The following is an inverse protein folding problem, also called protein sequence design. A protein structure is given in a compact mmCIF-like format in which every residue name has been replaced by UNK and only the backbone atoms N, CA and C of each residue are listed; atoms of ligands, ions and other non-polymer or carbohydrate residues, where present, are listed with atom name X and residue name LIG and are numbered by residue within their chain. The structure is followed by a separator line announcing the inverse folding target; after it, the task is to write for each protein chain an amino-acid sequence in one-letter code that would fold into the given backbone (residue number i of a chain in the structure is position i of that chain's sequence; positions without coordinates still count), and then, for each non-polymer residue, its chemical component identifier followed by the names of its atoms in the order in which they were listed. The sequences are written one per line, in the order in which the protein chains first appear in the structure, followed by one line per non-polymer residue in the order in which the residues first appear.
data_IF_271017323781
#
_entry.id   IF_271017323781
#
_cell.length_a   1.000
_cell.length_b   1.000
_cell.length_c   1.000
_cell.angle_alpha   90.00
_cell.angle_beta   90.00
_cell.angle_gamma   90.00
#
_symmetry.space_group_name_H-M   'P 1'
#
loop_
_entity.id
_entity.type
_entity.pdbx_description
1 polymer ?
#
# COMPACT_ATOMS: atom_id res chain seq x y z
N UNK A 1 -56.03 -5.35 -55.95
CA UNK A 1 -55.66 -3.85 -55.63
C UNK A 1 -54.23 -4.24 -54.05
N UNK A 2 -53.41 -4.01 -54.31
CA UNK A 2 -52.34 -4.39 -53.73
C UNK A 2 -52.52 -4.31 -51.94
N UNK A 3 -52.17 -5.34 -50.96
CA UNK A 3 -51.89 -5.15 -49.94
C UNK A 3 -50.87 -4.65 -49.27
N UNK A 4 -50.87 -3.40 -48.46
CA UNK A 4 -49.41 -3.29 -48.25
C UNK A 4 -49.12 -3.92 -46.40
N UNK A 5 -47.94 -4.34 -46.80
CA UNK A 5 -47.09 -5.02 -45.92
C UNK A 5 -46.62 -3.95 -45.12
N UNK A 6 -46.76 -3.64 -43.91
CA UNK A 6 -46.26 -2.83 -42.98
C UNK A 6 -44.61 -3.51 -42.25
N UNK A 7 -43.73 -3.42 -42.81
CA UNK A 7 -42.44 -3.86 -42.32
C UNK A 7 -41.90 -2.96 -41.29
N UNK A 8 -42.37 -3.54 -40.17
CA UNK A 8 -41.78 -3.08 -38.18
C UNK A 8 -40.51 -3.46 -38.48
N UNK A 9 -39.54 -2.33 -38.91
CA UNK A 9 -38.42 -2.48 -38.71
C UNK A 9 -37.96 -2.33 -37.06
N UNK A 10 -37.86 -3.20 -36.27
CA UNK A 10 -37.29 -3.53 -34.90
C UNK A 10 -35.64 -2.90 -35.00
N UNK A 11 -35.48 -1.71 -34.60
CA UNK A 11 -34.13 -1.07 -34.65
C UNK A 11 -33.90 -1.91 -32.76
N UNK A 12 -32.99 -3.12 -33.31
CA UNK A 12 -32.43 -3.69 -31.98
C UNK A 12 -31.05 -2.73 -31.84
N UNK A 13 -31.59 -1.81 -30.67
CA UNK A 13 -30.54 -1.16 -30.25
C UNK A 13 -29.25 -2.48 -29.04
N UNK A 14 -28.46 -2.44 -30.02
CA UNK A 14 -27.53 -2.89 -29.55
C UNK A 14 -26.95 -1.74 -28.49
N UNK A 15 -26.69 -2.04 -26.96
CA UNK A 15 -26.51 -1.25 -26.23
C UNK A 15 -25.52 -2.82 -25.77
N UNK A 16 -24.06 -2.48 -26.62
CA UNK A 16 -22.78 -2.88 -26.04
C UNK A 16 -22.54 -2.30 -24.48
N UNK A 17 -22.83 -2.96 -23.76
CA UNK A 17 -22.07 -2.56 -22.84
C UNK A 17 -20.83 -2.36 -22.67
N UNK A 18 -20.42 -1.19 -22.82
CA UNK A 18 -18.79 -0.83 -22.53
C UNK A 18 -18.55 -1.31 -21.51
N UNK A 19 -17.47 -2.19 -21.96
CA UNK A 19 -17.04 -2.74 -20.90
C UNK A 19 -15.90 -2.34 -19.75
N UNK A 20 -16.60 -1.76 -19.14
CA UNK A 20 -15.90 -0.97 -18.06
C UNK A 20 -14.21 -1.52 -18.08
N UNK A 21 -13.48 -0.44 -17.82
CA UNK A 21 -12.07 -0.43 -17.94
C UNK A 21 -11.70 -1.16 -16.60
N UNK A 22 -11.40 -2.18 -16.32
CA UNK A 22 -11.61 -2.43 -14.84
C UNK A 22 -10.33 -3.05 -14.36
N UNK A 23 -9.08 -2.86 -14.66
CA UNK A 23 -8.30 -3.84 -14.00
C UNK A 23 -7.91 -3.33 -12.20
N UNK A 24 -8.25 -4.10 -11.53
CA UNK A 24 -8.06 -4.44 -9.59
C UNK A 24 -6.47 -3.47 -9.71
N UNK A 25 -5.25 -3.51 -10.37
CA UNK A 25 -4.08 -3.22 -10.32
C UNK A 25 -4.33 -1.61 -10.36
N UNK A 26 -5.19 -0.92 -11.23
CA UNK A 26 -5.15 0.79 -11.10
C UNK A 26 -5.88 0.95 -10.38
N UNK A 27 -7.12 0.15 -9.81
CA UNK A 27 -8.42 0.62 -8.80
C UNK A 27 -7.61 0.56 -7.32
N UNK A 28 -6.82 -0.36 -6.89
CA UNK A 28 -6.49 -0.52 -5.79
C UNK A 28 -4.81 -0.27 -5.97
N UNK A 29 -4.45 0.78 -6.96
CA UNK A 29 -3.33 1.36 -6.53
C UNK A 29 -3.00 2.50 -5.49
N UNK A 30 -2.15 2.58 -4.34
CA UNK A 30 -2.14 3.65 -3.18
C UNK A 30 -1.54 4.77 -3.96
N UNK A 31 -1.80 5.37 -5.16
CA UNK A 31 -1.31 6.76 -5.18
C UNK A 31 -0.09 7.56 -4.33
N UNK A 32 0.81 8.00 -4.15
CA UNK A 32 1.38 9.13 -2.68
C UNK A 32 0.59 10.21 -3.15
N UNK A 33 -0.18 10.46 -4.37
CA UNK A 33 -0.36 11.87 -4.31
C UNK A 33 -2.38 11.38 -4.08
N UNK A 34 -2.54 10.51 -4.47
CA UNK A 34 -4.00 10.06 -5.23
C UNK A 34 -5.06 9.04 -4.86
N UNK A 35 -4.09 8.65 -4.01
CA UNK A 35 -4.78 7.23 -3.38
C UNK A 35 -5.50 6.26 -4.45
N UNK A 36 -5.77 5.59 -3.73
CA UNK A 36 -7.30 4.06 -4.67
C UNK A 36 -7.96 4.87 -5.24
N UNK A 37 -7.77 5.69 -6.64
CA UNK A 37 -9.21 6.14 -6.74
C UNK A 37 -8.93 6.11 -8.72
N UNK A 38 -8.00 5.31 -8.94
CA UNK A 38 -7.42 4.59 -9.80
C UNK A 38 -8.27 4.28 -11.16
N UNK A 39 -8.86 4.81 -12.55
CA UNK A 39 -9.81 4.63 -13.21
C UNK A 39 -8.80 4.13 -14.74
N UNK A 40 -8.96 2.38 -14.80
CA UNK A 40 -8.24 2.71 -16.38
C UNK A 40 -9.30 3.12 -17.37
N UNK A 41 -8.76 4.74 -18.09
CA UNK A 41 -9.47 5.21 -19.24
C UNK A 41 -8.38 5.11 -20.37
N UNK A 42 -8.48 5.68 -21.43
CA UNK A 42 -8.32 6.39 -22.68
C UNK A 42 -7.11 7.31 -21.79
N UNK A 43 -5.97 7.60 -22.36
CA UNK A 43 -5.30 8.53 -21.89
C UNK A 43 -5.59 9.65 -22.71
N UNK A 44 -6.42 9.99 -23.85
CA UNK A 44 -6.84 10.95 -24.01
C UNK A 44 -8.32 12.04 -23.38
N UNK A 45 -8.77 10.74 -22.35
CA UNK A 45 -10.03 11.31 -21.66
C UNK A 45 -9.48 11.22 -20.28
N UNK A 46 -7.98 10.93 -20.10
CA UNK A 46 -7.16 11.35 -18.32
C UNK A 46 -6.54 13.32 -18.38
N UNK A 47 -8.17 13.81 -17.58
CA UNK A 47 -7.58 14.86 -17.38
C UNK A 47 -6.02 15.65 -16.95
N UNK A 48 -5.34 16.36 -17.73
CA UNK A 48 -3.86 16.78 -16.91
C UNK A 48 -2.47 15.91 -17.33
N UNK A 49 -3.03 14.90 -18.28
CA UNK A 49 -2.08 13.51 -18.20
C UNK A 49 -1.54 13.30 -17.23
N UNK A 50 -2.46 12.81 -16.54
CA UNK A 50 -2.29 11.99 -14.70
C UNK A 50 -2.09 10.75 -14.91
N UNK A 51 -1.37 10.16 -15.46
CA UNK A 51 -1.44 8.30 -15.57
C UNK A 51 -0.36 7.93 -15.13
N UNK A 52 -0.59 6.31 -14.90
CA UNK A 52 0.29 5.63 -14.88
C UNK A 52 0.20 4.44 -15.91
N UNK A 53 1.46 3.36 -16.47
CA UNK A 53 1.41 3.15 -17.30
C UNK A 53 1.61 1.64 -16.65
N UNK A 54 1.75 0.76 -17.29
CA UNK A 54 1.43 -0.96 -16.86
C UNK A 54 0.19 -1.28 -15.40
N UNK A 55 -0.60 -0.50 -14.83
CA UNK A 55 -1.49 -0.45 -13.82
C UNK A 55 -2.88 -0.77 -14.56
N UNK A 56 -2.92 -0.94 -15.81
CA UNK A 56 -3.86 -1.65 -16.72
C UNK A 56 -3.48 -2.59 -17.71
N UNK A 57 -2.97 -4.08 -17.34
CA UNK A 57 -2.63 -4.59 -18.12
C UNK A 57 -3.60 -5.56 -19.00
N UNK A 58 -4.86 -5.72 -18.45
CA UNK A 58 -5.53 -6.17 -19.52
C UNK A 58 -6.26 -5.33 -20.75
N UNK A 59 -5.68 -4.40 -20.73
CA UNK A 59 -6.08 -3.25 -21.73
C UNK A 59 -5.88 -3.01 -22.46
N UNK A 60 -5.77 -2.45 -23.67
CA UNK A 60 -5.17 -1.54 -24.66
C UNK A 60 -3.91 -0.90 -24.80
N UNK A 61 -3.05 -0.12 -24.98
CA UNK A 61 -1.85 0.16 -25.23
C UNK A 61 -2.17 2.11 -24.74
N UNK A 62 -3.41 2.69 -25.75
CA UNK A 62 -3.77 3.87 -25.50
C UNK A 62 -4.54 3.84 -23.91
N UNK A 63 -4.88 2.72 -23.37
CA UNK A 63 -5.74 3.12 -21.77
C UNK A 63 -4.72 2.69 -20.69
N UNK A 64 -4.30 3.65 -19.69
CA UNK A 64 -3.63 3.79 -18.86
C UNK A 64 -4.60 3.94 -17.41
N UNK A 65 -3.67 3.81 -16.29
CA UNK A 65 -4.44 4.14 -14.82
C UNK A 65 -4.45 5.52 -14.79
N UNK A 66 -5.38 6.34 -14.88
CA UNK A 66 -5.86 7.61 -14.66
C UNK A 66 -6.27 7.74 -13.07
N UNK A 67 -5.68 8.60 -12.46
CA UNK A 67 -5.88 8.88 -10.75
C UNK A 67 -6.64 10.27 -10.77
N UNK A 68 -6.64 10.64 -11.77
CA UNK A 68 -8.04 11.72 -11.50
C UNK A 68 -9.12 11.93 -12.86
N UNK A 69 -9.42 10.30 -12.81
CA UNK A 69 -10.40 10.02 -13.79
C UNK A 69 -11.80 10.72 -13.65
N UNK A 70 -11.96 11.55 -12.45
CA UNK A 70 -13.09 12.54 -12.83
C UNK A 70 -12.93 13.51 -13.68
N UNK A 71 -14.07 13.38 -14.14
CA UNK A 71 -14.74 14.14 -15.87
C UNK A 71 -14.51 15.78 -15.16
N UNK A 72 -14.43 16.14 -14.64
CA UNK A 72 -14.35 17.43 -13.91
C UNK A 72 -13.17 18.15 -13.95
N UNK A 73 -12.96 18.95 -14.91
CA UNK A 73 -12.19 19.71 -15.24
C UNK A 73 -11.62 20.87 -14.34
N UNK A 74 -12.86 21.44 -13.60
CA UNK A 74 -13.04 22.44 -12.65
C UNK A 74 -12.34 21.83 -10.88
N UNK A 75 -12.59 20.26 -10.82
CA UNK A 75 -12.20 20.19 -9.65
C UNK A 75 -10.49 19.35 -9.78
N UNK A 76 -10.27 18.76 -11.17
CA UNK A 76 -8.77 18.65 -11.37
C UNK A 76 -7.45 19.55 -11.58
N UNK A 77 -7.81 20.79 -12.36
CA UNK A 77 -7.21 21.88 -12.14
C UNK A 77 -7.23 23.13 -11.14
N UNK A 78 -8.37 22.71 -10.00
CA UNK A 78 -8.42 23.80 -9.22
C UNK A 78 -6.97 23.51 -8.16
N UNK A 79 -6.13 24.89 -7.99
CA UNK A 79 -5.33 25.06 -7.36
C UNK A 79 -5.23 25.33 -5.61
N UNK A 80 -5.95 24.50 -4.49
CA UNK A 80 -5.95 24.49 -3.29
C UNK A 80 -4.68 25.32 -3.11
N UNK A 81 -5.13 26.55 -2.08
CA UNK A 81 -4.09 27.10 -1.41
C UNK A 81 -3.36 26.21 -0.44
N UNK A 82 -3.49 25.52 0.45
CA UNK A 82 -2.96 24.52 1.05
C UNK A 82 -2.18 22.99 0.40
N UNK A 83 -3.32 22.71 -0.57
CA UNK A 83 -2.97 21.05 -1.09
C UNK A 83 -2.42 21.19 -2.18
N UNK A 84 -2.15 22.17 -3.19
CA UNK A 84 -1.94 22.45 -4.59
C UNK A 84 -2.71 21.70 -5.23
N UNK A 85 -2.53 21.25 -6.63
CA UNK A 85 -3.48 20.44 -7.78
C UNK A 85 -3.88 19.01 -7.90
N UNK A 86 -4.73 18.79 -6.80
CA UNK A 86 -4.70 17.36 -6.00
C UNK A 86 -6.31 17.15 -6.11
N UNK A 87 -7.17 17.64 -6.54
CA UNK A 87 -8.81 17.53 -6.26
C UNK A 87 -9.14 16.02 -7.26
N UNK A 88 -10.25 15.87 -6.32
CA UNK A 88 -11.03 14.40 -7.10
C UNK A 88 -12.23 14.47 -6.94
N UNK A 89 -13.04 14.21 -7.70
CA UNK A 89 -14.71 14.18 -7.17
C UNK A 89 -15.29 12.82 -6.93
N UNK A 90 -14.92 12.69 -5.17
CA UNK A 90 -15.02 11.66 -4.69
C UNK A 90 -16.48 11.91 -3.76
N UNK A 91 -16.79 10.24 -2.86
CA UNK A 91 -17.59 10.95 -2.27
C UNK A 91 -17.32 11.29 -1.00
N UNK A 92 -18.14 12.23 0.18
CA UNK A 92 -18.08 13.16 1.07
C UNK A 92 -17.25 11.89 2.13
N UNK A 93 -18.16 10.68 2.23
CA UNK A 93 -17.42 10.16 3.31
C UNK A 93 -16.24 9.04 3.14
N UNK A 94 -15.45 9.45 1.96
CA UNK A 94 -13.92 9.09 1.27
C UNK A 94 -13.40 10.03 1.73
N UNK A 95 -13.72 11.37 2.07
CA UNK A 95 -12.64 12.83 2.16
C UNK A 95 -12.29 12.61 3.03
N UNK A 96 -10.86 12.27 3.57
CA UNK A 96 -10.14 12.96 5.09
C UNK A 96 -10.79 14.36 5.94
N UNK A 97 -11.06 14.06 6.83
CA UNK A 97 -11.13 14.98 7.51
C UNK A 97 -12.67 16.31 6.72
N UNK A 98 -13.28 15.83 5.97
CA UNK A 98 -14.65 16.74 5.45
C UNK A 98 -13.87 17.60 4.56
N UNK A 99 -12.47 17.88 4.09
CA UNK A 99 -11.39 18.73 3.39
C UNK A 99 -11.71 18.33 1.97
N UNK A 100 -13.47 19.14 1.60
CA UNK A 100 -13.88 19.32 -0.21
C UNK A 100 -14.58 20.22 -0.03
N UNK A 101 -14.54 20.40 -1.58
CA UNK A 101 -15.19 21.97 -1.67
C UNK A 101 -16.37 21.51 -3.08
N UNK A 102 -17.62 21.91 -2.42
CA UNK A 102 -18.37 22.08 -3.48
C UNK A 102 -18.77 22.50 -4.95
N UNK A 103 -19.39 22.31 -5.40
CA UNK A 103 -19.77 22.72 -6.89
C UNK A 103 -18.49 22.83 -8.02
N UNK A 104 -17.62 21.64 -7.68
CA UNK A 104 -16.25 21.83 -8.45
C UNK A 104 -16.25 20.17 -8.93
N UNK A 105 -17.13 19.70 -8.81
CA UNK A 105 -17.73 18.49 -9.58
C UNK A 105 -19.61 18.51 -9.87
N UNK A 106 -19.64 19.17 -10.70
CA UNK A 106 -21.01 19.76 -11.20
C UNK A 106 -21.22 18.47 -12.01
N UNK A 107 -20.70 17.81 -12.85
CA UNK A 107 -21.40 16.44 -13.33
C UNK A 107 -21.76 14.96 -12.40
N UNK A 108 -21.88 15.43 -11.16
CA UNK A 108 -21.97 14.19 -10.04
C UNK A 108 -22.75 14.87 -9.24
N UNK A 109 -23.40 13.69 -8.35
CA UNK A 109 -24.52 13.51 -7.59
C UNK A 109 -23.76 14.09 -6.88
N UNK A 110 -25.27 14.83 -5.70
CA UNK A 110 -24.87 15.91 -4.76
C UNK A 110 -23.96 15.33 -3.79
N UNK A 111 -23.55 14.45 -3.60
CA UNK A 111 -23.10 13.69 -2.62
C UNK A 111 -21.47 13.31 -2.62
N UNK A 112 -20.94 14.08 -3.95
CA UNK A 112 -20.23 13.99 -4.35
C UNK A 112 -19.41 14.83 -4.55
N UNK A 113 -18.19 15.25 -3.84
CA UNK A 113 -17.35 16.81 -4.11
C UNK A 113 -15.89 16.68 -4.26
N UNK A 114 -15.75 17.77 -4.37
CA UNK A 114 -13.86 17.71 -4.74
C UNK A 114 -13.07 17.90 -3.63
N UNK A 115 -12.49 16.70 -3.54
CA UNK A 115 -11.54 16.04 -2.43
C UNK A 115 -10.26 16.79 -2.44
N UNK A 116 -9.45 17.17 -1.45
CA UNK A 116 -7.83 17.61 -1.74
C UNK A 116 -7.08 17.39 -1.29
N UNK A 117 -7.22 16.25 -0.02
CA UNK A 117 -6.90 15.23 0.83
C UNK A 117 -6.73 13.96 -0.17
N UNK A 118 -5.61 13.36 0.00
CA UNK A 118 -5.69 11.96 0.08
C UNK A 118 -6.73 10.98 0.16
N UNK A 119 -7.61 10.62 -0.18
CA UNK A 119 -8.34 9.14 0.32
C UNK A 119 -7.59 8.71 1.22
N UNK A 120 -8.03 8.22 2.39
CA UNK A 120 -7.66 7.53 3.33
C UNK A 120 -8.56 6.53 3.39
N UNK A 121 -7.83 5.14 3.39
CA UNK A 121 -8.82 3.57 3.20
C UNK A 121 -9.42 3.36 2.75
N UNK A 122 -9.99 4.01 1.22
CA UNK A 122 -10.42 3.60 0.32
C UNK A 122 -9.62 2.49 -0.52
N UNK A 123 -8.62 1.96 -0.29
CA UNK A 123 -8.03 0.61 -0.40
C UNK A 123 -8.55 -0.99 0.38
N UNK A 124 -8.99 -0.35 1.28
CA UNK A 124 -8.82 -1.56 2.18
C UNK A 124 -11.18 -1.64 2.08
N UNK A 125 -11.12 -3.22 1.71
CA UNK A 125 -12.31 -4.01 2.66
C UNK A 125 -11.89 -4.32 3.68
N UNK A 126 -13.02 -4.19 4.75
CA UNK A 126 -12.73 -3.80 5.89
C UNK A 126 -11.96 -5.04 7.00
N UNK A 127 -10.89 -4.84 7.60
CA UNK A 127 -9.69 -6.18 7.90
C UNK A 127 -8.84 -6.74 6.75
N UNK A 128 -8.75 -6.33 5.86
CA UNK A 128 -7.78 -6.19 4.77
C UNK A 128 -6.75 -5.10 4.72
N UNK A 129 -5.33 -5.36 4.07
CA UNK A 129 -4.34 -4.49 4.23
C UNK A 129 -4.29 -3.74 2.93
N UNK A 130 -3.52 -2.47 3.10
CA UNK A 130 -3.80 -1.87 1.85
C UNK A 130 -3.09 -3.13 0.67
N UNK A 131 -3.81 -2.50 -0.45
CA UNK A 131 -3.16 -3.31 -1.48
C UNK A 131 -1.50 -3.25 -2.00
N UNK A 132 -1.00 -1.96 -1.93
CA UNK A 132 0.07 -1.44 -2.16
C UNK A 132 1.12 -1.88 -0.67
N UNK A 133 0.65 -2.23 0.21
CA UNK A 133 0.80 -3.03 1.32
C UNK A 133 1.26 -4.51 1.01
N UNK A 134 0.07 -4.89 0.43
CA UNK A 134 0.18 -6.52 -0.14
C UNK A 134 1.29 -6.78 -1.04
N UNK A 135 1.35 -5.52 -2.07
CA UNK A 135 2.35 -5.24 -3.42
C UNK A 135 3.84 -5.69 -2.98
N UNK A 136 3.68 -4.56 -1.81
CA UNK A 136 5.47 -5.03 -1.53
C UNK A 136 5.63 -5.83 -0.63
N UNK A 137 5.03 -6.23 -0.07
CA UNK A 137 5.02 -7.94 0.87
C UNK A 137 5.45 -9.12 -0.21
N UNK A 138 4.45 -9.13 -1.60
CA UNK A 138 4.51 -9.76 -2.85
C UNK A 138 6.00 -10.11 -3.39
N UNK A 139 6.89 -8.38 -3.24
CA UNK A 139 7.86 -8.18 -3.71
C UNK A 139 8.78 -8.79 -2.86
N UNK A 140 8.61 -8.46 -1.73
CA UNK A 140 9.91 -9.07 -0.61
C UNK A 140 9.52 -10.61 -0.35
N UNK A 141 8.55 -10.97 -0.54
CA UNK A 141 8.43 -12.13 -0.08
C UNK A 141 9.16 -13.17 -1.49
N UNK A 142 9.59 -12.52 -2.42
CA UNK A 142 9.77 -13.31 -4.08
C UNK A 142 11.27 -13.02 -4.10
N UNK A 143 11.92 -11.82 -3.64
CA UNK A 143 12.96 -10.97 -4.04
C UNK A 143 13.90 -12.21 -3.32
N UNK A 144 15.06 -12.72 -3.96
CA UNK A 144 16.14 -13.24 -3.62
C UNK A 144 16.91 -13.29 -3.25
N UNK A 145 17.37 -11.70 -2.80
CA UNK A 145 18.03 -10.91 -2.07
C UNK A 145 17.52 -11.04 -0.39
N UNK A 146 16.90 -11.50 -0.21
CA UNK A 146 15.58 -11.67 1.06
C UNK A 146 15.66 -12.33 1.86
N UNK A 147 16.20 -13.41 2.74
CA UNK A 147 15.96 -14.17 3.75
C UNK A 147 15.23 -13.75 4.63
N UNK A 148 13.63 -14.66 4.68
CA UNK A 148 12.77 -14.10 5.94
C UNK A 148 12.96 -15.78 7.06
N UNK A 149 13.02 -14.86 7.94
CA UNK A 149 13.55 -15.68 9.51
C UNK A 149 12.22 -16.23 9.12
N UNK A 150 11.91 -18.20 9.24
CA UNK A 150 10.76 -18.83 9.19
C UNK A 150 11.19 -19.40 10.63
N UNK A 151 9.97 -19.90 11.38
CA UNK A 151 9.96 -20.52 12.74
C UNK A 151 10.73 -19.84 13.50
N UNK A 152 9.86 -19.12 14.34
CA UNK A 152 10.60 -17.80 15.64
C UNK A 152 10.70 -17.93 16.84
N UNK A 153 10.76 -19.52 17.14
CA UNK A 153 10.59 -20.35 18.38
C UNK A 153 11.90 -19.90 19.06
N UNK A 154 13.63 -19.68 18.38
CA UNK A 154 14.60 -18.83 19.14
C UNK A 154 14.68 -17.32 19.47
N UNK A 155 13.29 -16.60 19.09
CA UNK A 155 13.04 -15.31 19.83
C UNK A 155 11.89 -15.48 20.93
N UNK A 156 11.58 -16.90 20.43
CA UNK A 156 10.74 -17.04 21.79
C UNK A 156 11.07 -17.56 23.15
N UNK A 157 11.58 -16.80 24.36
CA UNK A 157 11.92 -17.65 25.24
C UNK A 157 11.05 -18.54 26.01
N UNK A 158 9.69 -18.69 25.59
CA UNK A 158 9.74 -20.28 26.00
C UNK A 158 9.55 -21.15 25.24
N UNK A 159 9.75 -21.18 23.70
CA UNK A 159 10.57 -21.84 22.61
C UNK A 159 9.73 -22.27 22.16
N UNK A 160 8.87 -21.57 21.63
CA UNK A 160 7.39 -21.97 21.09
C UNK A 160 7.13 -20.86 19.88
N UNK A 161 7.27 -21.82 18.76
CA UNK A 161 6.47 -20.90 17.79
C UNK A 161 5.02 -20.33 17.78
N UNK A 162 5.26 -19.17 17.55
CA UNK A 162 3.70 -18.53 17.47
C UNK A 162 3.23 -18.00 16.53
N UNK A 163 3.71 -18.03 15.08
CA UNK A 163 3.45 -17.75 13.70
C UNK A 163 3.32 -16.31 13.45
N UNK A 164 4.36 -15.77 14.35
CA UNK A 164 4.78 -14.52 14.45
C UNK A 164 6.14 -14.11 13.88
N UNK A 165 6.60 -14.63 12.97
CA UNK A 165 8.00 -14.90 12.77
C UNK A 165 7.75 -14.25 11.30
N UNK A 166 9.02 -13.65 10.74
CA UNK A 166 8.98 -12.36 9.60
C UNK A 166 8.28 -13.29 8.40
N UNK A 167 8.76 -14.59 8.03
CA UNK A 167 7.78 -15.42 6.73
C UNK A 167 6.59 -15.53 7.09
N UNK A 168 6.15 -15.99 7.88
CA UNK A 168 4.19 -15.72 8.20
C UNK A 168 4.16 -14.29 7.79
N UNK A 169 4.87 -13.15 8.78
CA UNK A 169 3.94 -11.93 8.87
C UNK A 169 4.31 -11.28 7.32
N UNK A 170 4.75 -11.68 6.69
CA UNK A 170 5.39 -11.60 4.59
C UNK A 170 4.32 -11.82 4.24
N UNK A 171 3.79 -13.47 4.65
CA UNK A 171 2.98 -14.29 3.52
C UNK A 171 1.85 -13.79 3.68
N UNK A 172 1.18 -13.65 4.91
CA UNK A 172 -0.04 -12.88 5.24
C UNK A 172 -0.27 -12.07 5.26
N UNK A 173 0.83 -10.49 4.86
CA UNK A 173 0.44 -9.39 4.22
C UNK A 173 0.70 -9.57 2.90
N UNK A 174 1.43 -10.29 2.27
CA UNK A 174 1.25 -10.69 0.71
C UNK A 174 0.02 -11.17 0.54
N UNK A 175 -0.71 -12.35 1.14
CA UNK A 175 -2.21 -12.45 1.23
C UNK A 175 -3.43 -11.93 1.27
N UNK A 176 -2.78 -10.17 1.69
CA UNK A 176 -3.69 -8.90 2.03
C UNK A 176 -4.20 -9.10 3.43
N UNK A 177 -3.41 -9.88 4.01
CA UNK A 177 -4.19 -10.25 5.60
C UNK A 177 -3.32 -8.96 6.49
N UNK A 178 -3.83 -8.61 8.06
CA UNK A 178 -3.10 -8.39 8.44
C UNK A 178 -1.78 -9.60 9.16
N UNK A 179 -0.20 -8.89 9.41
CA UNK A 179 0.49 -9.36 10.00
C UNK A 179 0.50 -9.75 11.28
N UNK A 180 1.05 -10.86 12.00
CA UNK A 180 0.50 -11.41 13.52
C UNK A 180 1.12 -10.94 14.66
N UNK A 181 0.86 -10.11 16.10
CA UNK A 181 1.76 -10.21 16.72
C UNK A 181 2.31 -10.93 17.58
N UNK A 182 3.31 -11.38 17.71
CA UNK A 182 3.85 -12.18 19.09
C UNK A 182 2.64 -11.84 20.06
N UNK A 183 3.05 -12.82 20.97
CA UNK A 183 1.70 -13.27 22.13
C UNK A 183 2.50 -13.68 23.67
N UNK A 184 3.62 -13.30 24.04
CA UNK A 184 4.78 -13.67 24.76
C UNK A 184 5.25 -12.53 25.79
N UNK A 185 5.89 -12.65 26.58
CA UNK A 185 6.98 -11.60 27.59
C UNK A 185 8.06 -12.16 27.70
N UNK A 186 8.90 -11.12 27.96
CA UNK A 186 10.68 -11.72 28.44
C UNK A 186 10.80 -10.45 29.01
N UNK A 187 12.31 -10.03 29.58
CA UNK A 187 12.73 -8.90 30.66
C UNK A 187 12.58 -7.54 29.30
N UNK A 188 12.17 -7.56 27.89
CA UNK A 188 12.21 -6.16 27.82
C UNK A 188 10.67 -5.40 27.63
N UNK A 189 9.30 -6.82 27.87
CA UNK A 189 8.54 -6.24 27.60
C UNK A 189 7.46 -7.21 27.54
N UNK A 190 5.88 -7.34 26.99
CA UNK A 190 5.05 -8.15 26.83
C UNK A 190 4.48 -8.07 25.51
N UNK A 191 4.77 -8.92 24.55
CA UNK A 191 3.89 -8.84 23.28
C UNK A 191 2.60 -9.23 23.25
N UNK A 192 1.76 -7.71 22.60
CA UNK A 192 0.60 -7.57 22.82
C UNK A 192 -0.36 -8.64 22.24
N UNK A 193 -0.32 -9.78 21.50
CA UNK A 193 -0.56 -10.31 20.17
C UNK A 193 -1.47 -9.41 19.47
N UNK A 194 -3.19 -10.27 18.94
CA UNK A 194 -3.46 -9.87 18.05
C UNK A 194 -2.64 -9.61 16.40
N UNK A 195 -3.30 -8.53 15.79
CA UNK A 195 -2.16 -8.74 14.41
C UNK A 195 -2.64 -6.90 13.99
N UNK A 196 -1.53 -6.37 12.70
CA UNK A 196 -1.43 -5.24 12.97
C UNK A 196 -1.02 -5.70 11.02
N UNK A 197 -1.13 -4.14 10.18
CA UNK A 197 -1.24 -4.16 8.97
C UNK A 197 0.26 -3.45 8.75
N UNK A 198 1.37 -4.14 7.90
CA UNK A 198 2.70 -3.50 7.79
C UNK A 198 2.29 -2.26 7.56
N UNK A 199 3.81 -1.09 7.64
CA UNK A 199 3.99 0.16 6.81
C UNK A 199 4.77 -0.41 5.47
N UNK A 200 3.60 0.59 4.51
CA UNK A 200 4.41 0.30 3.19
C UNK A 200 5.67 0.97 3.19
N UNK A 201 6.20 1.94 4.30
CA UNK A 201 7.83 2.91 4.39
C UNK A 201 8.67 1.31 4.56
N UNK A 202 8.02 0.60 5.58
CA UNK A 202 9.13 -0.85 6.33
C UNK A 202 9.70 -2.05 4.91
N UNK A 203 8.37 -2.04 4.67
CA UNK A 203 8.63 -2.96 3.25
C UNK A 203 9.17 -2.06 1.88
N UNK A 204 9.15 -1.00 1.97
CA UNK A 204 10.05 -0.48 0.66
C UNK A 204 11.50 -0.30 1.32
N UNK A 205 12.03 -0.34 2.30
CA UNK A 205 13.43 -0.26 2.83
C UNK A 205 13.94 -1.55 2.66
N UNK A 206 12.88 -2.52 2.83
CA UNK A 206 13.49 -3.92 2.74
C UNK A 206 13.86 -3.79 1.36
N UNK A 207 12.78 -3.62 0.21
CA UNK A 207 13.18 -3.90 -1.11
C UNK A 207 14.29 -2.83 -0.97
N UNK A 208 14.96 -1.46 -1.02
CA UNK A 208 15.41 -0.48 -0.95
C UNK A 208 17.21 -1.29 -0.90
N UNK A 209 17.06 -1.79 0.19
CA UNK A 209 18.38 -2.69 0.76
C UNK A 209 18.76 -3.96 -0.40
N UNK A 210 17.90 -4.47 -0.50
CA UNK A 210 17.83 -5.61 -1.49
C UNK A 210 18.42 -5.27 -2.61
N UNK A 211 17.68 -3.83 -3.66
CA UNK A 211 17.80 -3.52 -5.20
C UNK A 211 19.40 -3.01 -5.23
N UNK A 212 20.04 -2.01 -4.06
CA UNK A 212 20.90 -2.36 -3.76
C UNK A 212 22.37 -3.37 -3.57
N UNK A 213 21.84 -4.76 -3.71
CA UNK A 213 22.63 -5.83 -4.37
C UNK A 213 23.06 -6.42 -2.57
N UNK A 214 22.14 -6.02 -1.71
CA UNK A 214 22.61 -6.64 -0.63
C UNK A 214 21.63 -7.94 -0.06
N UNK A 215 22.43 -8.62 0.54
CA UNK A 215 21.72 -9.96 1.08
C UNK A 215 21.61 -10.30 2.56
N UNK A 216 20.46 -9.75 2.90
CA UNK A 216 20.08 -10.22 4.28
C UNK A 216 18.80 -10.88 4.75
N UNK A 217 19.26 -11.14 6.06
CA UNK A 217 17.92 -11.61 6.71
C UNK A 217 16.99 -10.59 7.72
N UNK A 218 15.33 -11.06 7.35
CA UNK A 218 14.84 -10.35 8.08
C UNK A 218 14.53 -11.23 9.48
N UNK A 219 14.82 -11.29 11.00
CA UNK A 219 14.20 -11.84 12.31
C UNK A 219 13.09 -11.19 12.76
N UNK A 220 12.87 -9.90 12.48
CA UNK A 220 11.67 -9.59 12.91
C UNK A 220 10.59 -8.16 12.12
N UNK A 221 9.67 -8.33 11.93
CA UNK A 221 9.14 -7.56 12.09
C UNK A 221 7.73 -7.10 12.85
N UNK A 222 7.10 -8.00 12.76
CA UNK A 222 5.68 -7.83 13.97
C UNK A 222 6.02 -8.77 15.50
N UNK A 223 6.72 -9.99 14.83
CA UNK A 223 7.17 -10.86 16.15
C UNK A 223 8.02 -10.31 17.19
N UNK A 224 8.59 -11.36 17.70
CA UNK A 224 9.58 -11.22 19.03
C UNK A 224 9.02 -10.72 19.65
N UNK A 225 9.78 -9.80 21.16
CA UNK A 225 9.13 -9.40 22.38
C UNK A 225 10.18 -8.26 22.09
N UNK A 226 9.49 -6.99 22.48
CA UNK A 226 10.32 -5.53 22.53
C UNK A 226 9.15 -5.00 23.78
N UNK A 227 9.91 -3.82 24.67
CA UNK A 227 8.97 -2.93 25.02
C UNK A 227 7.50 -3.00 24.63
N UNK A 228 6.87 -2.61 25.47
CA UNK A 228 5.23 -2.29 25.06
C UNK A 228 5.06 -1.16 24.07
N UNK A 229 5.87 0.12 24.06
CA UNK A 229 5.60 0.43 23.12
C UNK A 229 6.42 0.36 22.00
N UNK A 230 6.85 -0.52 21.56
CA UNK A 230 7.91 -0.77 20.66
C UNK A 230 7.16 -0.43 19.24
N UNK A 231 7.63 -0.17 18.15
CA UNK A 231 7.24 -0.21 16.97
C UNK A 231 7.18 -1.01 15.99
N UNK A 232 7.52 -2.11 16.34
CA UNK A 232 6.97 -3.46 15.40
C UNK A 232 5.90 -3.75 15.84
N UNK A 233 5.06 -3.79 16.95
CA UNK A 233 3.57 -3.97 17.35
C UNK A 233 3.09 -3.21 16.69
N UNK A 234 3.76 -1.52 16.10
CA UNK A 234 2.71 -0.92 15.08
C UNK A 234 3.20 -1.85 13.72
N UNK A 235 3.88 -2.24 12.80
CA UNK A 235 3.80 -2.81 11.83
C UNK A 235 5.03 -2.04 11.49
N UNK A 236 5.22 -1.29 11.93
CA UNK A 236 6.48 -0.27 11.55
C UNK A 236 7.96 -0.20 11.68
N UNK A 237 8.57 -1.00 12.14
CA UNK A 237 9.94 -1.65 12.36
C UNK A 237 10.38 -2.80 11.94
N UNK A 238 11.09 -2.87 11.75
CA UNK A 238 11.94 -4.43 11.39
C UNK A 238 13.46 -4.82 11.79
N UNK A 239 13.98 -5.98 11.82
CA UNK A 239 15.03 -6.05 12.49
C UNK A 239 15.87 -7.23 11.48
N UNK A 240 17.32 -6.49 10.80
CA UNK A 240 17.84 -7.64 10.05
C UNK A 240 19.33 -8.14 10.31
N UNK A 241 18.94 -9.31 10.61
CA UNK A 241 20.34 -9.92 10.94
C UNK A 241 21.40 -9.39 10.76
N UNK A 242 22.23 -9.28 10.99
CA UNK A 242 24.11 -9.32 10.88
C UNK A 242 24.42 -10.40 11.07
N UNK A 243 25.58 -10.75 10.05
CA UNK A 243 26.02 -11.85 9.81
C UNK A 243 27.49 -11.45 9.45
N UNK A 244 28.93 -12.81 9.63
CA UNK A 244 30.05 -12.21 8.91
C UNK A 244 29.78 -11.89 7.57
N UNK A 245 30.78 -9.99 7.15
CA UNK A 245 30.68 -10.35 5.85
C UNK A 245 29.25 -8.78 5.83
N UNK A 246 28.37 -8.76 6.53
CA UNK A 246 27.48 -8.13 6.29
C UNK A 246 28.03 -6.44 6.30
N UNK A 247 27.53 -5.81 5.36
CA UNK A 247 27.42 -4.36 5.17
C UNK A 247 26.27 -3.61 6.28
N UNK A 248 26.16 -3.95 7.36
CA UNK A 248 24.90 -3.26 8.16
C UNK A 248 25.56 -1.71 8.27
N UNK A 249 26.54 -1.20 8.25
CA UNK A 249 26.64 0.48 8.13
C UNK A 249 25.89 1.18 6.95
N UNK A 250 25.98 0.10 5.38
CA UNK A 250 25.07 0.72 4.91
C UNK A 250 23.05 0.22 4.80
N UNK A 251 22.97 -0.50 5.54
CA UNK A 251 22.07 -0.92 5.47
C UNK A 251 21.21 0.14 6.62
N UNK A 252 21.52 0.73 7.43
CA UNK A 252 21.96 1.99 8.62
C UNK A 252 21.35 3.25 7.51
N UNK A 253 22.59 3.37 6.65
CA UNK A 253 22.67 4.33 5.99
C UNK A 253 20.80 4.61 4.87
N UNK A 254 20.59 3.72 4.76
CA UNK A 254 19.62 3.26 3.79
C UNK A 254 18.54 3.84 4.78
N UNK A 255 18.72 2.86 6.00
CA UNK A 255 17.34 3.57 6.92
C UNK A 255 16.85 5.03 7.13
N UNK A 256 18.53 6.13 7.31
CA UNK A 256 18.36 6.81 7.58
C UNK A 256 18.01 7.82 5.91
N UNK A 257 18.20 7.26 5.50
CA UNK A 257 17.76 8.32 3.57
C UNK A 257 16.01 7.69 3.32
N UNK A 258 15.80 6.64 4.45
CA UNK A 258 14.07 6.64 4.32
C UNK A 258 13.31 7.27 5.47
N UNK A 259 13.74 8.01 6.17
CA UNK A 259 13.44 8.84 7.32
C UNK A 259 13.00 8.35 7.89
N UNK A 260 13.73 7.20 8.62
CA UNK A 260 13.60 6.62 10.13
C UNK A 260 13.71 7.27 11.59
N UNK A 261 12.85 6.93 11.80
CA UNK A 261 12.13 7.34 13.47
C UNK A 261 13.47 6.70 14.62
N UNK A 262 13.72 5.74 14.08
CA UNK A 262 14.89 4.98 14.91
C UNK A 262 15.75 4.13 14.04
N UNK A 263 16.92 3.80 14.27
CA UNK A 263 17.59 3.40 13.45
C UNK A 263 18.87 3.26 14.32
N UNK A 264 19.22 1.98 15.10
CA UNK A 264 20.34 1.26 15.61
C UNK A 264 20.73 0.02 15.28
N UNK A 265 21.79 -0.34 15.50
CA UNK A 265 22.48 -1.34 15.15
C UNK A 265 23.87 -1.26 16.13
N UNK A 266 24.98 -2.42 15.91
CA UNK A 266 26.22 -2.02 16.76
C UNK A 266 26.83 -1.28 17.07
N UNK A 267 26.58 -0.94 18.47
CA UNK A 267 27.32 -0.01 19.26
C UNK A 267 25.87 0.43 20.14
N UNK A 268 24.32 0.62 20.17
CA UNK A 268 23.53 0.68 20.88
C UNK A 268 23.27 -0.65 21.69
N UNK A 269 22.37 -0.68 22.68
CA UNK A 269 22.23 -1.32 23.27
C UNK A 269 21.56 -2.46 23.34
N UNK A 270 21.46 -3.97 23.26
CA UNK A 270 20.41 -4.41 22.66
C UNK A 270 20.50 -4.68 21.12
N UNK A 271 21.76 -4.46 20.64
CA UNK A 271 21.39 -3.90 19.22
C UNK A 271 22.42 -4.65 18.13
N UNK A 272 23.42 -5.16 18.92
CA UNK A 272 25.38 -5.93 18.96
C UNK A 272 24.97 -7.09 17.53
N UNK A 273 23.71 -7.74 17.77
CA UNK A 273 23.40 -8.60 16.07
C UNK A 273 22.38 -8.36 15.28
N UNK A 274 22.07 -7.32 14.91
CA UNK A 274 20.76 -6.49 14.44
C UNK A 274 21.02 -5.47 14.32
N UNK A 275 20.59 -4.84 12.45
CA UNK A 275 20.26 -3.47 12.71
C UNK A 275 18.70 -3.58 12.71
N UNK A 276 18.16 -2.30 13.45
CA UNK A 276 16.66 -1.80 13.94
C UNK A 276 16.23 -0.41 13.32
N UNK A 277 15.38 -0.80 12.05
CA UNK A 277 15.45 0.27 11.33
C UNK A 277 13.10 0.68 11.68
N UNK A 278 12.77 1.62 11.76
CA UNK A 278 11.29 1.94 12.64
C UNK A 278 11.06 3.05 11.91
N UNK A 279 9.81 3.02 11.38
CA UNK A 279 9.38 4.73 10.80
C UNK A 279 8.04 5.14 11.89
N UNK A 280 7.65 6.34 11.29
CA UNK A 280 6.39 6.81 12.25
C UNK A 280 5.59 6.64 11.36
N UNK A 281 3.92 5.59 12.42
CA UNK A 281 2.88 5.73 11.32
C UNK A 281 2.12 6.42 10.77
#
# INVERSE_FOLDING_TARGET
MARIALVLVALLNCFTSLKAYTDPQCSNYDHQTYGCVGECISTTSCPGGKYISNLCPTQPAGVKCCFTADSDIECADYNHWQYGKVGHCISTSQCPGNTYISNLCPTKSAGIKCCFKKPTDTCSASGSCSQTVKSLACQVQSHSRITLLANNKHLNPLGADDGADAASNIRDTCNGKPAKLSSYCCSSGCAPGGSVCLSAKALQYLLDVANAGYNFQVNAITGACHSTTSRHYRGTAVDLQIFSGSNYAAWMSKCSAAGAAENLGPGNAGHSTHTHCAFYS
#
